data_IF_343472560767
#
_entry.id   IF_343472560767
#
_cell.length_a   1.000
_cell.length_b   1.000
_cell.length_c   1.000
_cell.angle_alpha   90.00
_cell.angle_beta   90.00
_cell.angle_gamma   90.00
#
_symmetry.space_group_name_H-M   'P 1'
#
loop_
_entity.id
_entity.type
_entity.pdbx_description
1 polymer ?
#
# COMPACT_ATOMS: atom_id res chain seq x y z
N UNK A 1 27.68 9.22 -4.92
CA UNK A 1 26.64 8.16 -5.06
C UNK A 1 25.68 9.01 -5.68
N UNK A 2 25.17 9.31 -7.03
CA UNK A 2 24.32 9.81 -8.03
C UNK A 2 23.44 8.40 -8.38
N UNK A 3 22.36 8.00 -7.98
CA UNK A 3 21.34 7.10 -7.98
C UNK A 3 20.84 7.34 -9.83
N UNK A 4 21.17 6.16 -10.54
CA UNK A 4 21.08 6.60 -11.70
C UNK A 4 19.40 5.65 -12.54
N UNK A 5 19.42 4.58 -11.81
CA UNK A 5 17.93 4.04 -12.44
C UNK A 5 17.19 3.80 -11.02
N UNK A 6 15.72 3.53 -11.06
CA UNK A 6 14.94 3.12 -11.07
C UNK A 6 13.88 2.08 -11.64
N UNK A 7 13.28 1.21 -10.88
CA UNK A 7 12.17 0.52 -11.08
C UNK A 7 10.97 0.78 -10.34
N UNK A 8 10.16 0.77 -11.80
CA UNK A 8 8.57 1.36 -11.74
C UNK A 8 7.43 0.27 -12.08
N UNK A 9 6.43 0.88 -11.48
CA UNK A 9 5.79 -0.03 -11.36
C UNK A 9 4.01 0.90 -12.06
N UNK A 10 3.29 -0.35 -12.63
CA UNK A 10 1.69 0.13 -13.54
C UNK A 10 1.06 -0.26 -12.93
N UNK A 11 -0.19 0.21 -12.53
CA UNK A 11 -1.60 -0.21 -12.11
C UNK A 11 -2.56 0.00 -12.94
N UNK A 12 -3.51 -1.41 -13.88
CA UNK A 12 -4.31 -0.72 -14.58
C UNK A 12 -5.90 -1.23 -13.85
N UNK A 13 -6.20 0.12 -13.84
CA UNK A 13 -7.39 -0.38 -12.76
C UNK A 13 -8.56 -0.46 -13.07
N UNK A 14 -8.61 -0.36 -14.63
CA UNK A 14 -9.89 -1.07 -15.46
C UNK A 14 -9.95 -2.49 -15.61
N UNK A 15 -8.84 -3.20 -15.35
CA UNK A 15 -8.50 -4.82 -15.46
C UNK A 15 -8.15 -5.26 -13.94
N UNK A 16 -8.09 -4.38 -12.96
CA UNK A 16 -8.01 -4.87 -11.70
C UNK A 16 -10.03 -5.33 -11.12
N UNK A 17 -9.69 -6.70 -10.33
CA UNK A 17 -10.94 -7.41 -9.75
C UNK A 17 -11.58 -7.17 -8.71
N UNK A 18 -9.83 -6.61 -7.91
CA UNK A 18 -10.22 -6.91 -6.38
C UNK A 18 -10.14 -7.94 -5.61
N UNK A 19 -9.14 -9.26 -6.62
CA UNK A 19 -9.34 -10.67 -5.65
C UNK A 19 -8.53 -10.87 -4.37
N UNK A 20 -7.61 -10.07 -4.76
CA UNK A 20 -6.76 -9.79 -3.12
C UNK A 20 -5.54 -10.78 -3.60
N UNK A 21 -5.44 -11.43 -4.83
CA UNK A 21 -4.18 -12.37 -4.97
C UNK A 21 -2.77 -11.79 -4.58
N UNK A 22 -2.65 -10.13 -5.10
CA UNK A 22 -1.63 -10.12 -5.11
C UNK A 22 -0.49 -9.92 -3.29
N UNK A 23 -1.85 -9.56 -1.92
CA UNK A 23 -1.97 -9.60 -0.76
C UNK A 23 -1.72 -10.72 -0.06
N UNK A 24 -2.41 -11.72 -0.91
CA UNK A 24 -1.98 -12.79 0.05
C UNK A 24 -0.69 -13.10 -0.09
N UNK A 25 -0.10 -13.43 -1.27
CA UNK A 25 1.18 -13.95 -2.04
C UNK A 25 2.34 -13.21 -1.19
N UNK A 26 1.76 -11.36 -1.11
CA UNK A 26 3.12 -10.64 -0.66
C UNK A 26 3.16 -11.51 0.84
N UNK A 27 2.01 -11.58 1.75
CA UNK A 27 1.94 -11.25 3.30
C UNK A 27 2.67 -12.97 3.30
N UNK A 28 2.02 -14.39 2.54
CA UNK A 28 2.88 -15.64 3.07
C UNK A 28 4.27 -15.33 2.83
N UNK A 29 4.84 -14.64 1.90
CA UNK A 29 6.61 -14.80 1.56
C UNK A 29 6.94 -13.98 2.39
N UNK A 30 6.24 -12.70 3.01
CA UNK A 30 7.28 -11.79 3.26
C UNK A 30 6.94 -11.38 4.81
N UNK A 31 5.64 -11.38 5.67
CA UNK A 31 4.73 -10.93 6.76
C UNK A 31 4.30 -11.29 7.11
N UNK A 32 4.34 -13.10 6.87
CA UNK A 32 4.10 -14.48 7.70
C UNK A 32 4.60 -14.39 9.41
N UNK A 33 5.63 -13.55 9.75
CA UNK A 33 6.26 -13.61 10.64
C UNK A 33 5.60 -13.29 12.21
N UNK A 34 5.88 -13.50 13.14
CA UNK A 34 5.15 -12.70 14.60
C UNK A 34 5.52 -11.48 14.52
N UNK A 35 4.67 -10.74 15.08
CA UNK A 35 4.31 -9.24 15.30
C UNK A 35 4.32 -8.31 14.14
N UNK A 36 4.04 -9.02 12.78
CA UNK A 36 3.97 -8.99 11.27
C UNK A 36 2.32 -9.28 10.76
N UNK A 37 1.94 -9.86 11.93
CA UNK A 37 0.36 -10.81 11.37
C UNK A 37 -0.82 -9.49 11.03
N UNK A 38 -0.82 -8.58 11.26
CA UNK A 38 -1.60 -7.17 11.02
C UNK A 38 -1.18 -6.65 9.78
N UNK A 39 0.15 -6.84 9.52
CA UNK A 39 1.01 -5.55 8.28
C UNK A 39 0.82 -6.38 6.89
N UNK A 40 -0.05 -5.41 6.07
CA UNK A 40 -0.02 -6.23 4.83
C UNK A 40 0.85 -4.84 3.91
N UNK A 41 1.83 -5.58 3.41
CA UNK A 41 3.14 -4.36 2.45
C UNK A 41 2.34 -4.39 1.42
N UNK A 42 1.66 -4.78 0.71
CA UNK A 42 0.71 -5.10 -0.44
C UNK A 42 -0.75 -5.15 -0.23
N UNK A 43 -1.82 -4.48 0.04
CA UNK A 43 -2.98 -4.20 0.47
C UNK A 43 -3.85 -3.90 -0.81
N UNK A 44 -5.40 -4.34 -1.13
CA UNK A 44 -6.06 -3.74 -2.18
C UNK A 44 -7.43 -2.86 -0.99
N UNK A 45 -7.58 -2.06 -1.72
CA UNK A 45 -8.70 -1.07 -1.27
C UNK A 45 -10.19 -1.04 -2.00
N UNK A 46 -11.75 -0.95 -1.55
CA UNK A 46 -12.77 -0.78 -2.47
C UNK A 46 -12.89 1.17 -2.37
N UNK A 47 -13.42 1.72 -3.40
CA UNK A 47 -13.41 2.87 -3.38
C UNK A 47 -15.26 2.80 -3.81
N UNK A 48 -15.82 4.04 -3.08
CA UNK A 48 -15.33 4.82 -1.70
C UNK A 48 -15.32 4.07 -0.44
N UNK A 49 -14.10 4.49 -0.11
CA UNK A 49 -13.63 3.32 1.58
C UNK A 49 -12.79 4.04 2.38
N UNK A 50 -12.52 3.74 3.30
CA UNK A 50 -12.15 4.32 4.91
C UNK A 50 -10.22 3.58 4.31
N UNK A 51 -10.14 2.58 3.48
CA UNK A 51 -8.58 1.90 3.73
C UNK A 51 -8.05 1.77 5.10
N UNK A 52 -6.90 1.24 4.41
CA UNK A 52 -5.83 0.51 5.53
C UNK A 52 -4.33 1.20 6.17
N UNK A 53 -3.80 1.83 7.12
CA UNK A 53 -5.09 2.37 8.01
C UNK A 53 -6.46 2.76 8.21
N UNK A 54 -7.11 2.77 8.94
CA UNK A 54 -8.46 3.84 8.87
C UNK A 54 -7.99 5.22 8.33
N UNK A 55 -8.47 5.86 7.31
CA UNK A 55 -8.84 6.82 7.13
C UNK A 55 -7.03 7.44 6.65
N UNK A 56 -6.40 6.89 6.55
CA UNK A 56 -4.86 7.19 5.55
C UNK A 56 -4.60 8.54 5.07
N UNK A 57 -5.59 8.65 4.19
CA UNK A 57 -5.67 9.76 3.03
C UNK A 57 -5.79 11.11 4.30
N UNK A 58 -5.94 11.30 5.28
CA UNK A 58 -6.21 12.72 6.00
C UNK A 58 -4.82 12.54 6.95
N UNK A 59 -4.24 13.85 6.43
CA UNK A 59 -3.24 14.42 6.63
C UNK A 59 -2.94 15.20 7.92
N UNK A 60 -4.14 15.76 7.81
CA UNK A 60 -4.49 16.73 9.43
C UNK A 60 -4.25 15.74 10.98
N UNK A 61 -4.84 14.19 10.59
CA UNK A 61 -4.56 13.75 11.52
C UNK A 61 -3.24 12.80 11.60
N UNK A 62 -2.46 12.54 10.33
CA UNK A 62 -1.57 11.41 10.22
C UNK A 62 -0.39 12.07 10.09
N UNK A 63 -0.06 13.39 9.72
CA UNK A 63 0.82 14.23 9.41
C UNK A 63 1.85 13.93 8.83
N UNK A 64 1.51 12.87 7.64
CA UNK A 64 2.36 12.97 6.71
C UNK A 64 3.23 13.74 5.70
N UNK A 65 4.01 13.18 4.73
CA UNK A 65 4.55 13.98 3.47
C UNK A 65 5.31 15.80 3.43
N UNK A 66 4.99 16.54 2.83
CA UNK A 66 6.06 17.41 2.78
C UNK A 66 4.47 18.44 2.51
N UNK A 67 5.43 20.03 3.25
CA UNK A 67 4.42 20.80 2.90
C UNK A 67 5.28 22.23 1.88
N UNK A 68 5.10 22.57 0.92
CA UNK A 68 5.74 23.47 0.30
C UNK A 68 5.51 24.90 1.24
N UNK A 69 6.68 25.60 1.81
CA UNK A 69 6.57 27.07 2.00
C UNK A 69 6.25 28.05 0.83
#
# INVERSE_FOLDING_TARGET
MKVRAQFALVFNLDKCIGCHTCTVTCKNFWTNRKGQEYAYWNNVESKPGIGYPKNWENQSQWQGGWVRK
#
